data_IF_680270236060
#
_entry.id   IF_680270236060
#
_cell.length_a   1.000
_cell.length_b   1.000
_cell.length_c   1.000
_cell.angle_alpha   90.00
_cell.angle_beta   90.00
_cell.angle_gamma   90.00
#
_symmetry.space_group_name_H-M   'P 1'
#
loop_
_entity.id
_entity.type
_entity.pdbx_description
1 polymer ?
#
# COMPACT_ATOMS: atom_id res chain seq x y z
N UNK A 1 -35.17 -27.91 -56.30
CA UNK A 1 -35.39 -26.25 -56.23
C UNK A 1 -36.41 -26.13 -54.74
N UNK A 2 -35.45 -25.14 -53.85
CA UNK A 2 -35.36 -24.06 -53.47
C UNK A 2 -36.65 -23.56 -53.50
N UNK A 3 -37.06 -23.08 -52.33
CA UNK A 3 -36.76 -21.83 -51.38
C UNK A 3 -36.48 -21.61 -49.58
N UNK A 4 -35.71 -21.29 -49.66
CA UNK A 4 -35.48 -21.01 -47.58
C UNK A 4 -35.88 -19.35 -47.57
N UNK A 5 -36.59 -18.78 -46.61
CA UNK A 5 -37.12 -17.54 -46.15
C UNK A 5 -37.33 -17.22 -44.59
N UNK A 6 -35.88 -17.20 -43.61
CA UNK A 6 -35.91 -16.24 -42.46
C UNK A 6 -35.57 -14.82 -42.79
N UNK A 7 -36.34 -13.83 -42.29
CA UNK A 7 -35.92 -12.80 -42.68
C UNK A 7 -36.57 -12.54 -40.72
N UNK A 8 -35.49 -11.91 -39.66
CA UNK A 8 -34.36 -10.85 -39.73
C UNK A 8 -35.15 -10.15 -38.27
N UNK A 9 -34.66 -10.35 -37.34
CA UNK A 9 -34.43 -9.45 -36.22
C UNK A 9 -32.91 -8.25 -36.13
N UNK A 10 -33.25 -7.33 -36.73
CA UNK A 10 -32.10 -6.30 -36.99
C UNK A 10 -31.59 -6.20 -35.52
N UNK A 11 -30.51 -6.51 -35.40
CA UNK A 11 -29.60 -5.98 -34.63
C UNK A 11 -29.00 -5.06 -34.58
N UNK A 12 -29.09 -3.72 -34.36
CA UNK A 12 -28.00 -2.23 -33.86
C UNK A 12 -26.83 -2.82 -34.34
N UNK A 13 -25.89 -3.19 -35.02
CA UNK A 13 -24.40 -3.32 -34.49
C UNK A 13 -24.07 -1.69 -34.30
N UNK A 14 -23.43 -1.33 -33.26
CA UNK A 14 -22.81 -0.13 -32.69
C UNK A 14 -21.19 -0.95 -32.89
N UNK A 15 -20.84 -0.11 -34.09
CA UNK A 15 -19.47 -0.27 -34.26
C UNK A 15 -18.87 1.08 -34.55
N UNK A 16 -18.46 1.77 -33.13
CA UNK A 16 -17.26 2.39 -32.39
C UNK A 16 -16.20 2.01 -33.14
N UNK A 17 -15.53 2.58 -34.05
CA UNK A 17 -14.27 2.25 -34.63
C UNK A 17 -13.33 2.94 -33.31
N UNK A 18 -12.58 1.49 -33.17
CA UNK A 18 -11.18 1.51 -31.61
C UNK A 18 -9.68 2.16 -32.82
N UNK A 19 -9.94 2.58 -32.88
CA UNK A 19 -8.26 3.34 -33.12
C UNK A 19 -7.21 2.13 -32.45
N UNK A 20 -6.84 0.79 -32.47
CA UNK A 20 -6.39 0.00 -32.26
C UNK A 20 -5.03 0.86 -32.80
N UNK A 21 -4.11 1.31 -31.38
CA UNK A 21 -2.97 1.52 -31.23
C UNK A 21 -2.34 0.03 -31.14
N UNK A 22 -1.16 -0.21 -32.21
CA UNK A 22 -0.14 -1.44 -32.34
C UNK A 22 0.40 -0.98 -30.89
N UNK A 23 0.88 -1.99 -30.33
CA UNK A 23 1.60 -2.41 -29.23
C UNK A 23 2.77 -1.61 -29.17
N UNK A 24 3.62 -1.81 -30.80
CA UNK A 24 4.95 -1.40 -31.02
C UNK A 24 5.09 0.48 -30.81
N UNK A 25 3.56 1.25 -31.21
CA UNK A 25 3.73 2.70 -31.41
C UNK A 25 3.57 2.71 -29.65
N UNK A 26 3.04 2.27 -28.60
CA UNK A 26 3.36 2.43 -27.40
C UNK A 26 4.37 2.24 -26.82
N UNK A 27 5.23 1.41 -27.24
CA UNK A 27 6.37 1.18 -26.99
C UNK A 27 7.60 2.33 -27.64
N UNK A 28 7.43 2.52 -28.48
CA UNK A 28 8.38 3.66 -29.41
C UNK A 28 7.96 5.07 -28.31
N UNK A 29 7.08 5.66 -27.80
CA UNK A 29 7.16 6.84 -27.23
C UNK A 29 8.02 6.90 -25.94
N UNK A 30 8.09 5.83 -25.37
CA UNK A 30 8.96 5.75 -24.38
C UNK A 30 9.33 4.42 -23.72
N UNK A 31 10.06 4.27 -24.36
CA UNK A 31 10.32 2.40 -24.03
C UNK A 31 10.89 2.15 -22.43
N UNK A 32 11.43 2.69 -21.86
CA UNK A 32 12.14 2.91 -20.72
C UNK A 32 11.57 2.88 -19.46
N UNK A 33 9.88 2.81 -19.34
CA UNK A 33 9.62 2.19 -17.87
C UNK A 33 7.87 1.39 -18.27
N UNK A 34 8.31 0.88 -19.22
CA UNK A 34 6.47 0.57 -19.76
C UNK A 34 7.20 -1.03 -19.96
N UNK A 35 7.69 -1.92 -19.32
CA UNK A 35 7.91 -3.40 -19.35
C UNK A 35 8.33 -3.87 -17.53
N UNK A 36 8.00 -4.92 -16.92
CA UNK A 36 8.66 -5.10 -15.73
C UNK A 36 9.51 -5.94 -16.25
N UNK A 37 10.75 -5.44 -16.13
CA UNK A 37 12.19 -5.75 -16.56
C UNK A 37 12.62 -5.23 -17.63
N UNK A 38 12.11 -3.87 -18.01
CA UNK A 38 12.56 -3.07 -18.95
C UNK A 38 12.78 -2.10 -17.99
N UNK A 39 12.38 -1.45 -16.80
CA UNK A 39 12.97 -0.66 -16.28
C UNK A 39 14.43 -1.07 -15.41
N UNK A 40 14.94 -2.56 -15.11
CA UNK A 40 16.50 -3.27 -15.33
C UNK A 40 17.04 -2.58 -16.34
N UNK A 41 17.01 -2.57 -17.49
CA UNK A 41 17.60 -2.07 -18.39
C UNK A 41 18.40 -1.02 -18.47
N UNK A 42 17.36 -0.21 -18.48
CA UNK A 42 17.11 1.35 -18.29
C UNK A 42 17.86 2.33 -17.11
N UNK A 43 17.46 1.19 -15.96
CA UNK A 43 18.69 1.65 -14.43
C UNK A 43 20.15 1.45 -15.19
N UNK A 44 20.15 0.47 -15.39
CA UNK A 44 21.61 -0.37 -15.40
C UNK A 44 22.34 0.82 -16.44
N UNK A 45 21.91 1.09 -17.48
CA UNK A 45 22.69 2.32 -18.41
C UNK A 45 22.67 2.81 -17.51
N UNK A 46 21.82 3.68 -17.05
CA UNK A 46 22.01 5.10 -16.56
C UNK A 46 23.07 4.83 -14.89
N UNK A 47 23.39 4.17 -14.36
CA UNK A 47 24.11 3.69 -13.25
C UNK A 47 25.25 3.56 -13.66
N UNK A 48 25.40 2.82 -15.28
CA UNK A 48 26.89 2.63 -15.85
C UNK A 48 26.99 3.81 -16.19
N UNK A 49 26.59 5.09 -16.47
CA UNK A 49 26.78 6.31 -17.21
C UNK A 49 27.07 7.12 -16.15
N UNK A 50 27.16 6.79 -14.77
CA UNK A 50 27.37 7.53 -13.68
C UNK A 50 26.38 8.51 -13.27
N UNK A 51 24.76 8.52 -13.49
CA UNK A 51 23.89 9.30 -13.43
C UNK A 51 23.20 8.19 -11.75
N UNK A 52 22.75 9.19 -11.15
CA UNK A 52 22.14 8.55 -9.73
C UNK A 52 20.80 8.23 -10.52
N UNK A 53 20.72 7.01 -9.46
CA UNK A 53 19.03 6.89 -9.58
C UNK A 53 18.21 6.45 -8.15
N UNK A 54 16.97 7.38 -8.48
CA UNK A 54 16.35 7.39 -7.35
C UNK A 54 15.12 6.73 -7.33
N UNK A 55 14.71 5.64 -6.49
CA UNK A 55 13.06 5.10 -6.07
C UNK A 55 12.28 5.37 -4.89
N UNK A 56 11.62 5.67 -5.31
CA UNK A 56 10.52 5.53 -3.55
C UNK A 56 9.36 4.43 -3.77
N UNK A 57 9.77 4.14 -2.12
CA UNK A 57 8.62 2.92 -1.31
C UNK A 57 7.08 2.46 -1.85
N UNK A 58 6.94 1.79 -2.36
CA UNK A 58 5.61 1.26 -2.56
C UNK A 58 5.06 0.87 -1.29
N UNK A 59 6.16 -0.05 -0.39
CA UNK A 59 5.76 -0.59 0.66
C UNK A 59 6.41 -0.31 1.67
N UNK A 60 5.94 -0.49 3.01
CA UNK A 60 6.67 -0.95 4.17
C UNK A 60 7.79 -2.39 3.62
N UNK A 61 9.18 -2.61 3.95
CA UNK A 61 9.98 -3.37 3.68
C UNK A 61 9.86 -3.58 4.90
N UNK A 62 9.56 -4.48 6.41
CA UNK A 62 9.96 -5.06 7.32
C UNK A 62 10.47 -6.43 7.38
N UNK A 63 11.97 -6.20 7.73
CA UNK A 63 12.43 -6.86 7.56
C UNK A 63 13.88 -7.13 9.04
N UNK A 64 14.09 -8.63 9.58
CA UNK A 64 15.21 -8.77 10.48
C UNK A 64 16.37 -9.66 9.73
N UNK A 65 16.42 -9.32 9.12
CA UNK A 65 17.59 -9.56 8.19
C UNK A 65 18.70 -8.50 7.89
N UNK A 66 19.93 -8.26 8.80
CA UNK A 66 20.82 -7.43 8.46
C UNK A 66 21.60 -7.27 6.99
N UNK A 67 21.01 -8.21 6.07
CA UNK A 67 21.92 -8.24 4.46
C UNK A 67 20.42 -7.20 3.43
N UNK A 68 19.64 -6.77 4.19
CA UNK A 68 18.07 -6.62 3.79
C UNK A 68 17.77 -5.19 4.22
N UNK A 69 17.35 -3.90 3.45
CA UNK A 69 17.03 -2.62 3.57
C UNK A 69 15.50 -2.31 4.16
N UNK A 70 15.55 -2.14 5.46
CA UNK A 70 14.21 -2.17 5.99
C UNK A 70 14.07 -0.04 5.38
N UNK A 71 12.80 -0.03 5.13
CA UNK A 71 11.82 1.06 4.83
C UNK A 71 10.71 0.73 4.75
N UNK A 72 10.30 2.00 5.02
CA UNK A 72 8.72 2.67 5.09
C UNK A 72 7.65 3.20 3.58
N UNK A 73 6.79 3.09 3.43
CA UNK A 73 6.28 3.59 2.22
C UNK A 73 6.46 4.36 2.81
N UNK A 74 7.21 5.32 1.14
CA UNK A 74 7.60 7.16 0.83
C UNK A 74 8.76 6.94 0.68
N UNK A 75 9.62 6.39 1.42
CA UNK A 75 10.40 6.79 2.19
C UNK A 75 11.67 6.54 0.06
N UNK A 76 12.36 7.27 0.38
CA UNK A 76 13.55 8.10 -0.85
C UNK A 76 14.87 6.62 -0.73
N UNK A 77 14.99 5.84 -2.09
CA UNK A 77 16.22 5.01 -2.34
C UNK A 77 17.12 5.43 -3.34
N UNK A 78 18.18 5.20 -2.93
CA UNK A 78 19.11 5.66 -3.78
C UNK A 78 19.59 4.23 -4.97
N UNK A 79 18.96 3.89 -6.08
CA UNK A 79 19.63 2.65 -6.27
C UNK A 79 21.12 2.81 -7.09
N UNK A 80 21.74 1.72 -7.00
CA UNK A 80 23.17 1.81 -6.77
C UNK A 80 23.49 0.59 -7.60
N UNK A 81 22.67 -0.92 -7.48
CA UNK A 81 23.18 -1.71 -8.69
C UNK A 81 21.62 -2.51 -8.74
N UNK A 82 21.28 -2.84 -9.99
CA UNK A 82 19.99 -3.14 -10.30
C UNK A 82 20.09 -4.82 -11.26
N UNK A 83 21.53 -5.12 -11.09
CA UNK A 83 21.91 -6.29 -12.00
C UNK A 83 21.01 -7.74 -11.74
N UNK A 84 20.09 -7.61 -10.91
CA UNK A 84 18.63 -9.04 -10.94
C UNK A 84 17.37 -8.23 -10.99
N UNK A 85 16.53 -8.82 -10.98
CA UNK A 85 14.92 -8.79 -11.69
C UNK A 85 14.62 -8.57 -10.46
N UNK A 86 14.30 -9.35 -9.29
CA UNK A 86 13.70 -9.16 -7.84
C UNK A 86 14.48 -8.70 -7.07
N UNK A 87 15.78 -8.73 -6.91
CA UNK A 87 16.20 -7.83 -5.91
C UNK A 87 17.42 -6.99 -6.22
N UNK A 88 17.58 -5.76 -5.60
CA UNK A 88 18.40 -4.86 -5.84
C UNK A 88 19.89 -4.46 -5.12
N UNK A 89 20.85 -3.37 -5.30
CA UNK A 89 21.57 -2.98 -4.41
C UNK A 89 21.13 -1.50 -3.84
N UNK A 90 20.73 -1.05 -2.86
CA UNK A 90 20.24 0.59 -2.81
C UNK A 90 21.10 0.82 -1.70
N UNK A 91 20.99 2.44 -1.20
CA UNK A 91 21.27 3.05 -0.26
C UNK A 91 20.22 4.18 0.27
N UNK A 92 19.74 4.13 1.51
CA UNK A 92 19.07 5.03 2.47
C UNK A 92 19.97 5.83 3.14
N UNK A 93 19.68 6.45 4.22
CA UNK A 93 20.47 7.45 4.78
C UNK A 93 21.01 7.27 5.93
N UNK A 94 20.48 5.43 6.48
CA UNK A 94 21.56 5.01 7.11
C UNK A 94 22.31 3.64 6.96
N UNK A 95 22.21 3.10 6.05
CA UNK A 95 22.96 1.59 5.18
C UNK A 95 23.05 1.73 3.94
N UNK A 96 23.43 0.81 3.69
CA UNK A 96 23.25 0.03 2.17
C UNK A 96 23.09 -1.67 2.67
N UNK A 97 21.96 -1.85 1.66
CA UNK A 97 21.85 -3.41 1.60
C UNK A 97 20.83 -3.85 0.33
N UNK A 98 20.92 -5.32 0.39
CA UNK A 98 19.55 -5.54 -0.66
C UNK A 98 17.70 -4.77 -0.35
N UNK A 99 17.40 -4.75 -1.28
CA UNK A 99 15.91 -4.77 -1.33
C UNK A 99 15.06 -5.40 -2.76
N UNK A 100 13.94 -5.27 -2.25
CA UNK A 100 12.91 -6.08 -3.21
C UNK A 100 12.44 -4.91 -4.46
N UNK A 101 12.90 -5.34 -5.42
CA UNK A 101 12.53 -4.26 -6.72
C UNK A 101 11.09 -3.90 -6.86
N UNK A 102 10.75 -4.74 -6.35
CA UNK A 102 8.74 -5.14 -6.45
C UNK A 102 7.74 -3.88 -5.21
N UNK A 103 8.88 -3.37 -4.36
CA UNK A 103 8.50 -2.89 -3.16
C UNK A 103 8.68 -1.31 -3.89
N UNK A 104 9.34 -0.78 -4.75
CA UNK A 104 9.67 0.17 -5.14
C UNK A 104 9.09 1.05 -6.43
N UNK A 105 9.13 2.37 -6.86
CA UNK A 105 8.79 3.25 -8.46
C UNK A 105 10.02 3.63 -8.27
N UNK A 106 10.58 3.82 -9.51
CA UNK A 106 12.09 4.94 -10.19
C UNK A 106 10.62 6.28 -10.25
N UNK A 107 11.78 7.01 -9.99
CA UNK A 107 11.04 8.13 -10.48
C UNK A 107 11.50 8.67 -11.73
N UNK A 108 10.43 9.77 -12.19
CA UNK A 108 10.46 9.99 -13.21
C UNK A 108 11.16 10.79 -13.61
N UNK A 109 11.30 11.66 -12.43
CA UNK A 109 12.44 13.06 -12.91
C UNK A 109 14.00 12.45 -11.77
N UNK A 110 14.96 12.05 -12.20
CA UNK A 110 15.94 11.99 -11.61
C UNK A 110 16.67 13.27 -10.61
N UNK A 111 16.35 14.25 -10.96
CA UNK A 111 16.94 15.58 -10.47
C UNK A 111 16.42 15.73 -8.69
N UNK A 112 17.13 15.86 -7.61
CA UNK A 112 17.34 16.90 -6.73
C UNK A 112 16.87 18.09 -6.77
N UNK A 113 16.10 18.87 -6.35
CA UNK A 113 15.72 20.34 -6.52
C UNK A 113 16.30 20.48 -5.27
N UNK A 114 17.05 21.90 -5.22
CA UNK A 114 17.93 21.94 -4.43
C UNK A 114 17.35 22.70 -3.24
N UNK A 115 17.20 22.55 -2.05
CA UNK A 115 16.17 22.96 -0.84
C UNK A 115 16.90 24.28 -0.79
N UNK A 116 15.95 25.11 -0.95
CA UNK A 116 16.72 26.74 0.19
C UNK A 116 18.22 27.12 -0.32
N UNK A 117 18.12 27.57 -1.79
CA UNK A 117 19.42 28.73 -1.68
C UNK A 117 18.73 29.84 -0.89
N UNK A 118 19.01 29.87 0.16
CA UNK A 118 18.74 31.46 0.55
C UNK A 118 19.90 32.56 0.48
N UNK A 119 18.97 33.89 -0.44
CA UNK A 119 19.96 35.19 -0.26
C UNK A 119 21.30 35.01 -0.73
N UNK A 120 21.48 35.39 -1.93
CA UNK A 120 22.79 36.00 -2.12
C UNK A 120 22.04 37.38 -3.30
N UNK A 121 21.86 38.43 -2.31
CA UNK A 121 21.86 39.78 -2.42
C UNK A 121 22.85 40.22 -3.94
N UNK A 122 22.26 40.45 -4.91
CA UNK A 122 23.28 41.71 -5.89
C UNK A 122 21.90 42.10 -7.12
N UNK A 123 22.06 43.06 -6.56
CA UNK A 123 21.17 44.24 -7.81
C UNK A 123 21.77 44.32 -8.58
N UNK A 124 21.47 44.32 -9.87
CA UNK A 124 22.22 44.80 -11.27
C UNK A 124 21.08 43.67 -12.24
N UNK A 125 20.21 43.57 -13.13
CA UNK A 125 19.88 43.06 -14.56
C UNK A 125 18.67 42.43 -14.29
N UNK A 126 17.55 43.83 -15.33
CA UNK A 126 16.63 43.61 -15.17
C UNK A 126 16.26 42.82 -16.13
N UNK A 127 17.06 42.33 -17.51
CA UNK A 127 16.43 41.64 -18.68
C UNK A 127 16.95 40.27 -18.40
N UNK A 128 18.14 39.91 -17.79
CA UNK A 128 18.56 38.24 -17.25
C UNK A 128 17.71 37.42 -16.84
N UNK A 129 17.20 38.08 -15.42
CA UNK A 129 16.34 37.46 -14.60
C UNK A 129 14.95 36.72 -15.28
N UNK A 130 14.57 37.64 -16.28
CA UNK A 130 13.21 37.20 -17.28
C UNK A 130 13.83 35.77 -17.77
N UNK A 131 14.72 35.80 -18.41
CA UNK A 131 14.98 34.53 -19.38
C UNK A 131 15.56 33.44 -18.58
N UNK A 132 16.04 33.41 -17.19
CA UNK A 132 16.24 32.76 -16.53
C UNK A 132 15.10 32.13 -15.56
N UNK A 133 14.44 33.14 -15.29
CA UNK A 133 12.73 32.60 -14.95
C UNK A 133 12.17 31.70 -15.72
N UNK A 134 12.28 32.44 -17.24
CA UNK A 134 11.37 31.94 -18.29
C UNK A 134 12.00 30.26 -18.93
N UNK A 135 13.27 30.22 -18.70
CA UNK A 135 14.20 28.75 -18.57
C UNK A 135 13.39 27.92 -17.42
N UNK A 136 13.45 28.10 -16.03
CA UNK A 136 12.98 27.19 -15.00
C UNK A 136 11.55 27.17 -15.11
N UNK A 137 10.66 27.77 -15.90
CA UNK A 137 9.24 27.52 -16.36
C UNK A 137 9.29 26.54 -16.71
N UNK A 138 9.94 26.88 -18.46
CA UNK A 138 9.74 25.65 -19.43
C UNK A 138 10.51 24.72 -19.03
N UNK A 139 11.23 24.43 -18.33
CA UNK A 139 11.83 23.15 -17.74
C UNK A 139 11.09 22.20 -16.77
N UNK A 140 10.36 23.34 -16.26
CA UNK A 140 8.97 22.42 -15.16
C UNK A 140 7.82 22.07 -15.99
N UNK A 141 7.98 22.85 -17.10
CA UNK A 141 6.58 22.22 -18.12
C UNK A 141 6.56 20.71 -18.39
N UNK A 142 8.26 20.77 -18.76
CA UNK A 142 8.22 19.91 -19.67
C UNK A 142 8.77 18.58 -18.43
N UNK A 143 8.89 18.70 -17.12
CA UNK A 143 9.03 18.29 -16.12
C UNK A 143 7.38 17.54 -15.62
N UNK A 144 6.74 18.06 -15.76
CA UNK A 144 4.76 17.96 -15.41
C UNK A 144 4.79 17.38 -16.90
N UNK A 145 5.14 17.54 -17.84
CA UNK A 145 4.85 16.95 -18.93
C UNK A 145 5.40 15.30 -19.15
N UNK A 146 6.45 14.85 -18.85
CA UNK A 146 7.20 13.49 -18.26
C UNK A 146 6.12 12.48 -17.23
N UNK A 147 5.48 13.60 -16.68
CA UNK A 147 4.93 12.95 -15.79
C UNK A 147 3.48 12.57 -16.14
N UNK A 148 2.66 13.60 -16.37
CA UNK A 148 1.57 13.29 -17.52
C UNK A 148 1.35 12.14 -17.83
N UNK A 149 3.00 12.19 -19.00
CA UNK A 149 2.57 10.84 -19.89
C UNK A 149 2.96 9.67 -19.04
N UNK A 150 3.87 9.75 -18.46
CA UNK A 150 4.11 8.19 -17.66
C UNK A 150 2.87 7.58 -16.59
N UNK A 151 1.60 8.18 -16.33
CA UNK A 151 0.85 8.11 -15.68
C UNK A 151 -0.10 7.71 -16.53
N UNK A 152 -0.27 8.58 -18.14
CA UNK A 152 -0.95 8.10 -19.19
C UNK A 152 -0.59 6.65 -20.03
N UNK A 153 0.35 6.44 -20.21
CA UNK A 153 1.47 5.51 -20.74
C UNK A 153 1.61 4.03 -19.65
N UNK A 154 1.44 4.30 -18.65
CA UNK A 154 1.50 3.43 -17.58
C UNK A 154 0.07 2.53 -16.68
N UNK A 155 -0.92 3.74 -17.33
CA UNK A 155 -2.56 3.27 -17.54
C UNK A 155 -3.11 2.71 -18.86
N UNK A 156 -2.54 2.88 -19.76
CA UNK A 156 -2.84 2.14 -21.10
C UNK A 156 -2.58 0.68 -21.35
N UNK A 157 -0.96 0.44 -20.40
CA UNK A 157 -0.42 -0.63 -20.12
C UNK A 157 -0.64 -1.86 -19.05
N UNK A 158 -1.37 -0.81 -18.18
CA UNK A 158 -2.30 -1.56 -17.05
C UNK A 158 -3.39 -2.03 -17.17
N UNK A 159 -4.23 -1.37 -18.06
CA UNK A 159 -5.49 -1.77 -19.02
C UNK A 159 -5.78 -2.75 -19.70
N UNK A 160 -4.35 -3.11 -20.40
CA UNK A 160 -3.80 -4.19 -21.44
C UNK A 160 -4.03 -5.40 -20.79
N UNK A 161 -2.79 -5.42 -19.72
CA UNK A 161 -2.46 -6.36 -18.63
C UNK A 161 -3.54 -7.01 -18.11
N UNK A 162 -4.55 -6.36 -17.79
CA UNK A 162 -5.70 -6.46 -16.85
C UNK A 162 -6.73 -7.03 -18.10
N UNK A 163 -6.66 -6.73 -19.11
CA UNK A 163 -7.40 -7.45 -20.63
C UNK A 163 -6.94 -8.81 -20.78
N UNK A 164 -5.55 -8.81 -21.09
CA UNK A 164 -4.79 -10.07 -21.45
C UNK A 164 -4.76 -11.54 -19.86
N UNK A 165 -5.48 -10.76 -19.16
CA UNK A 165 -5.36 -12.02 -17.90
C UNK A 165 -7.15 -12.12 -18.09
N UNK A 166 -8.29 -10.99 -18.25
CA UNK A 166 -9.49 -11.85 -18.44
C UNK A 166 -9.70 -12.62 -19.40
N UNK A 167 -8.89 -12.01 -20.81
CA UNK A 167 -9.08 -12.73 -21.65
C UNK A 167 -8.36 -13.69 -22.60
N UNK A 168 -7.11 -13.95 -21.76
CA UNK A 168 -6.47 -14.67 -21.82
C UNK A 168 -6.23 -15.95 -20.71
N UNK A 169 -6.21 -15.58 -19.56
CA UNK A 169 -6.44 -16.56 -18.80
C UNK A 169 -7.88 -17.01 -18.38
N UNK A 170 -8.62 -16.13 -17.67
CA UNK A 170 -10.03 -16.44 -16.86
C UNK A 170 -11.01 -16.89 -17.52
N UNK A 171 -10.91 -16.70 -19.43
CA UNK A 171 -12.08 -16.98 -20.40
C UNK A 171 -11.27 -18.48 -20.91
N UNK A 172 -10.23 -18.86 -20.87
CA UNK A 172 -9.50 -20.10 -21.47
C UNK A 172 -9.77 -21.47 -19.69
N UNK A 173 -9.69 -20.99 -18.80
CA UNK A 173 -9.64 -21.26 -17.61
C UNK A 173 -11.32 -21.78 -17.23
N UNK A 174 -11.99 -21.23 -17.38
CA UNK A 174 -13.21 -21.30 -17.39
C UNK A 174 -14.09 -21.97 -18.47
N UNK A 175 -13.29 -21.87 -19.73
CA UNK A 175 -13.88 -22.92 -20.47
C UNK A 175 -13.22 -24.30 -20.14
N UNK A 176 -12.29 -24.93 -19.47
CA UNK A 176 -11.55 -25.90 -18.98
C UNK A 176 -12.02 -26.54 -17.89
N UNK A 177 -13.55 -26.93 -17.57
CA UNK A 177 -14.40 -27.11 -16.23
C UNK A 177 -13.75 -28.56 -15.55
N UNK A 178 -12.98 -29.19 -16.42
CA UNK A 178 -11.99 -30.79 -15.84
C UNK A 178 -11.03 -30.19 -15.40
N UNK A 179 -10.39 -29.37 -15.36
CA UNK A 179 -9.20 -28.61 -14.92
C UNK A 179 -9.23 -28.18 -13.46
N UNK A 180 -10.29 -27.06 -13.92
CA UNK A 180 -10.48 -25.90 -12.84
C UNK A 180 -12.19 -25.64 -12.18
N UNK A 181 -12.44 -25.88 -10.60
CA UNK A 181 -13.39 -25.83 -9.83
C UNK A 181 -14.11 -24.03 -10.21
N UNK A 182 -15.58 -23.83 -9.87
CA UNK A 182 -15.48 -22.54 -9.83
C UNK A 182 -15.42 -21.34 -8.64
N UNK A 183 -15.18 -22.32 -8.11
CA UNK A 183 -14.40 -22.10 -6.44
C UNK A 183 -12.81 -21.52 -6.33
N UNK A 184 -12.37 -22.41 -7.03
CA UNK A 184 -10.41 -22.30 -7.29
C UNK A 184 -10.51 -20.84 -8.27
N UNK A 185 -11.39 -20.16 -9.54
CA UNK A 185 -11.37 -19.48 -10.37
C UNK A 185 -11.33 -18.45 -9.25
N UNK A 186 -12.56 -18.34 -8.50
CA UNK A 186 -12.87 -17.18 -7.57
C UNK A 186 -11.54 -16.90 -6.26
N UNK A 187 -10.96 -17.92 -6.03
CA UNK A 187 -9.64 -17.95 -5.39
C UNK A 187 -8.76 -17.00 -5.87
N UNK A 188 -8.06 -17.61 -7.55
CA UNK A 188 -7.18 -16.89 -8.57
C UNK A 188 -7.38 -15.54 -8.59
N UNK A 189 -8.58 -15.39 -9.21
CA UNK A 189 -8.82 -14.30 -9.70
C UNK A 189 -9.75 -13.07 -8.73
N UNK A 190 -9.82 -13.44 -7.89
CA UNK A 190 -11.32 -12.24 -7.04
C UNK A 190 -11.92 -12.05 -7.70
N UNK A 191 -11.75 -10.31 -7.67
CA UNK A 191 -12.56 -9.65 -8.35
C UNK A 191 -12.03 -8.87 -9.66
N UNK A 192 -10.76 -9.05 -10.18
CA UNK A 192 -9.90 -8.89 -11.30
C UNK A 192 -10.82 -8.20 -12.79
N UNK A 193 -12.12 -9.05 -12.78
CA UNK A 193 -12.70 -8.98 -13.62
C UNK A 193 -13.74 -7.58 -13.78
N UNK A 194 -14.29 -7.08 -12.71
CA UNK A 194 -14.40 -5.95 -11.63
C UNK A 194 -13.20 -4.23 -11.74
N UNK A 195 -12.56 -4.64 -11.33
CA UNK A 195 -11.25 -4.11 -11.29
C UNK A 195 -10.63 -3.55 -13.08
N UNK A 196 -11.15 -4.59 -13.82
CA UNK A 196 -10.87 -4.19 -15.75
C UNK A 196 -12.11 -3.47 -15.86
N UNK A 197 -13.21 -3.54 -15.44
CA UNK A 197 -14.31 -2.45 -15.75
C UNK A 197 -14.20 -1.63 -15.42
N UNK A 198 -14.01 -0.65 -13.73
CA UNK A 198 -13.41 0.17 -13.68
C UNK A 198 -12.32 0.74 -14.30
N UNK A 199 -11.35 0.48 -14.41
CA UNK A 199 -10.32 0.92 -14.93
C UNK A 199 -10.79 1.44 -16.11
N UNK A 200 -11.24 0.44 -16.96
CA UNK A 200 -11.90 1.30 -18.47
C UNK A 200 -12.03 2.61 -18.30
N UNK A 201 -13.46 2.80 -17.37
CA UNK A 201 -14.11 3.58 -17.42
C UNK A 201 -13.10 4.72 -16.99
N UNK A 202 -12.24 4.75 -16.01
CA UNK A 202 -10.97 5.55 -15.29
C UNK A 202 -9.94 6.03 -15.97
N UNK A 203 -9.67 5.27 -17.06
CA UNK A 203 -8.81 5.62 -18.34
C UNK A 203 -9.29 6.42 -19.72
N UNK A 204 -10.86 5.89 -19.79
CA UNK A 204 -11.41 6.78 -21.07
C UNK A 204 -11.75 8.27 -20.49
N UNK A 205 -11.91 8.71 -19.05
CA UNK A 205 -12.16 10.12 -18.26
C UNK A 205 -10.57 10.37 -18.39
N UNK A 206 -9.69 9.79 -17.97
CA UNK A 206 -8.23 10.54 -18.26
C UNK A 206 -8.10 11.16 -19.52
N UNK A 207 -8.18 9.94 -20.37
CA UNK A 207 -7.72 10.39 -21.95
C UNK A 207 -8.89 11.75 -22.42
N UNK A 208 -9.97 12.09 -21.87
CA UNK A 208 -10.89 13.39 -22.52
C UNK A 208 -9.82 14.52 -22.00
N UNK A 209 -9.15 14.19 -20.39
CA UNK A 209 -8.92 15.32 -19.25
C UNK A 209 -7.29 15.20 -20.59
N UNK A 210 -6.62 14.73 -21.35
CA UNK A 210 -5.20 14.35 -21.80
C UNK A 210 -5.33 16.08 -22.89
N UNK A 211 -4.18 16.35 -22.58
CA UNK A 211 -4.18 17.39 -23.82
C UNK A 211 -2.92 16.96 -24.67
N UNK A 212 -2.98 16.75 -25.77
CA UNK A 212 -2.23 16.21 -26.87
C UNK A 212 -1.31 17.12 -27.54
N UNK A 213 -1.44 18.21 -27.59
CA UNK A 213 -0.72 19.42 -28.11
C UNK A 213 0.07 19.86 -27.02
N UNK A 214 -0.13 20.06 -25.88
CA UNK A 214 0.33 20.75 -24.54
C UNK A 214 0.08 19.85 -23.57
N UNK A 215 0.83 18.79 -23.51
CA UNK A 215 0.86 17.24 -21.96
C UNK A 215 0.90 18.11 -20.79
N UNK A 216 1.46 19.46 -20.45
CA UNK A 216 1.64 20.25 -19.40
C UNK A 216 0.21 20.65 -18.70
N UNK A 217 -0.45 21.05 -19.90
CA UNK A 217 -1.51 21.91 -19.27
C UNK A 217 -3.10 21.00 -19.07
N UNK A 218 -2.57 19.74 -19.12
CA UNK A 218 -3.56 18.43 -19.09
C UNK A 218 -3.98 18.40 -17.21
N UNK A 219 -5.54 18.26 -17.08
CA UNK A 219 -6.14 18.25 -15.89
C UNK A 219 -7.23 17.10 -15.02
N UNK A 220 -6.00 16.22 -15.26
CA UNK A 220 -5.98 14.85 -14.46
C UNK A 220 -6.29 14.79 -12.74
N UNK A 221 -6.27 15.71 -12.31
CA UNK A 221 -6.72 15.55 -10.61
C UNK A 221 -8.18 15.62 -10.57
N UNK A 222 -8.91 16.14 -11.09
CA UNK A 222 -10.99 15.98 -11.21
C UNK A 222 -10.84 14.41 -11.42
N UNK A 223 -10.81 14.10 -12.30
CA UNK A 223 -10.57 12.32 -12.57
C UNK A 223 -10.64 11.45 -11.71
N UNK A 224 -8.99 11.43 -10.28
CA UNK A 224 -9.05 10.54 -9.57
C UNK A 224 -10.25 11.12 -8.14
N UNK A 225 -10.41 11.99 -8.35
CA UNK A 225 -11.56 12.29 -7.36
C UNK A 225 -13.13 12.59 -7.82
N UNK A 226 -13.09 12.10 -8.99
CA UNK A 226 -14.26 11.39 -9.38
C UNK A 226 -14.65 10.03 -9.12
N UNK A 227 -13.67 9.16 -9.63
CA UNK A 227 -13.65 7.91 -9.49
C UNK A 227 -12.74 7.35 -7.63
N UNK A 228 -12.69 8.48 -6.48
CA UNK A 228 -12.56 7.90 -5.32
C UNK A 228 -12.90 6.35 -5.32
N UNK A 229 -14.02 6.48 -5.01
CA UNK A 229 -14.92 5.25 -4.19
C UNK A 229 -15.45 4.26 -4.53
N UNK A 230 -15.07 4.20 -6.44
CA UNK A 230 -14.14 3.16 -6.94
C UNK A 230 -13.15 2.10 -6.76
N UNK A 231 -12.24 3.07 -6.24
CA UNK A 231 -11.07 2.11 -6.12
C UNK A 231 -10.97 1.89 -5.03
N UNK A 232 -12.42 1.85 -4.15
CA UNK A 232 -12.08 0.52 -3.17
C UNK A 232 -12.74 -1.25 -3.40
N UNK A 233 -12.27 -1.14 -4.36
CA UNK A 233 -13.09 -2.38 -4.91
C UNK A 233 -11.41 -3.24 -5.04
N UNK A 234 -10.35 -2.15 -4.77
CA UNK A 234 -8.94 -3.08 -4.66
C UNK A 234 -8.65 -3.65 -3.75
N UNK A 235 -9.36 -3.07 -2.43
CA UNK A 235 -9.47 -3.68 -1.09
C UNK A 235 -9.39 -5.34 -1.30
N UNK A 236 -10.80 -5.84 -1.78
CA UNK A 236 -11.40 -7.00 -1.83
C UNK A 236 -9.94 -7.74 -2.71
N UNK A 237 -9.79 -6.94 -3.69
CA UNK A 237 -8.11 -7.78 -4.57
C UNK A 237 -7.22 -8.24 -3.76
N UNK A 238 -6.71 -7.42 -3.15
CA UNK A 238 -5.49 -7.12 -1.97
C UNK A 238 -5.41 -8.23 -1.03
N UNK A 239 -6.67 -7.86 -0.60
CA UNK A 239 -6.94 -9.09 0.70
C UNK A 239 -7.08 -10.44 0.02
N UNK A 240 -7.77 -10.99 -0.96
CA UNK A 240 -7.86 -12.37 -1.44
C UNK A 240 -6.32 -12.45 -2.19
N UNK A 241 -5.49 -11.87 -2.79
CA UNK A 241 -4.25 -11.83 -3.08
C UNK A 241 -3.30 -12.49 -2.49
N UNK A 242 -3.39 -13.32 -1.07
CA UNK A 242 -2.38 -14.46 -0.64
C UNK A 242 -2.96 -16.03 -1.06
N UNK A 243 -4.21 -15.37 -1.00
CA UNK A 243 -4.47 -16.86 -1.24
C UNK A 243 -4.73 -17.22 -2.37
N UNK A 244 -4.79 -16.40 -3.57
CA UNK A 244 -4.90 -16.69 -4.82
C UNK A 244 -3.28 -17.24 -5.08
N UNK A 245 -2.15 -16.78 -4.32
CA UNK A 245 -0.79 -17.05 -4.29
C UNK A 245 -0.65 -18.26 -3.62
N UNK A 246 -1.20 -18.70 -2.84
CA UNK A 246 -1.20 -20.37 -2.33
C UNK A 246 -2.02 -21.15 -3.01
N UNK A 247 -2.88 -20.95 -3.69
CA UNK A 247 -3.59 -22.08 -4.36
C UNK A 247 -2.94 -21.85 -6.02
N UNK A 248 -1.98 -20.67 -6.31
CA UNK A 248 -1.41 -20.83 -8.00
C UNK A 248 -0.57 -21.62 -7.32
N UNK A 249 0.29 -21.64 -6.63
CA UNK A 249 1.47 -22.41 -6.07
C UNK A 249 1.41 -24.00 -5.70
N UNK A 250 0.09 -24.09 -5.40
CA UNK A 250 -0.24 -25.37 -5.29
C UNK A 250 -0.85 -26.43 -7.16
N UNK A 251 -1.56 -25.53 -7.59
CA UNK A 251 -1.83 -25.82 -8.86
C UNK A 251 -1.00 -25.82 -9.85
N UNK A 252 0.52 -25.03 -9.63
CA UNK A 252 1.79 -24.93 -10.38
C UNK A 252 2.66 -26.46 -9.85
N UNK A 253 2.60 -26.84 -8.69
CA UNK A 253 3.03 -28.55 -8.52
C UNK A 253 2.56 -29.48 -9.58
N UNK A 254 1.58 -29.37 -10.19
CA UNK A 254 1.43 -30.30 -11.04
C UNK A 254 1.56 -29.75 -12.60
N UNK A 255 2.26 -30.89 -13.33
CA UNK A 255 2.52 -30.69 -14.89
C UNK A 255 1.64 -29.73 -15.95
N UNK A 256 0.21 -30.29 -14.89
CA UNK A 256 -0.44 -30.00 -16.44
C UNK A 256 -0.96 -28.75 -16.46
N UNK A 257 -0.73 -28.01 -15.09
CA UNK A 257 -1.67 -26.43 -15.29
C UNK A 257 -0.11 -25.36 -15.42
N UNK A 258 0.98 -26.12 -15.40
CA UNK A 258 2.17 -25.30 -16.09
C UNK A 258 2.11 -25.41 -17.53
N UNK A 259 1.61 -26.27 -18.09
CA UNK A 259 1.59 -26.04 -19.44
C UNK A 259 0.58 -25.10 -19.76
N UNK A 260 -0.22 -25.78 -19.34
CA UNK A 260 -1.69 -24.75 -19.74
C UNK A 260 -1.44 -23.42 -19.45
N UNK A 261 -0.73 -22.81 -18.37
CA UNK A 261 -0.50 -21.29 -17.90
C UNK A 261 0.25 -20.73 -19.31
N UNK A 262 1.28 -21.84 -19.12
CA UNK A 262 2.28 -20.84 -20.36
C UNK A 262 1.73 -20.89 -21.67
N UNK A 263 0.73 -21.83 -22.00
CA UNK A 263 0.33 -22.11 -23.39
C UNK A 263 -0.91 -21.36 -23.32
N UNK A 264 -1.75 -20.15 -22.52
CA UNK A 264 -2.59 -18.94 -21.99
C UNK A 264 -1.51 -18.42 -22.41
N UNK A 265 -0.14 -18.02 -22.00
CA UNK A 265 0.57 -16.78 -21.71
C UNK A 265 0.77 -16.36 -23.61
N UNK A 266 1.50 -17.94 -23.91
CA UNK A 266 1.75 -17.41 -25.37
C UNK A 266 1.09 -17.37 -26.59
N UNK A 267 -0.63 -17.85 -26.43
CA UNK A 267 -1.40 -17.36 -27.28
C UNK A 267 -1.83 -16.23 -27.46
N UNK A 268 -2.26 -15.36 -26.11
CA UNK A 268 -2.57 -14.22 -25.87
C UNK A 268 -1.19 -13.54 -25.78
N UNK A 269 0.19 -13.91 -26.35
CA UNK A 269 1.01 -12.88 -27.16
C UNK A 269 1.90 -12.29 -25.69
N UNK A 270 1.72 -12.96 -24.55
CA UNK A 270 2.16 -11.89 -23.37
C UNK A 270 3.49 -11.91 -23.42
N UNK A 271 4.47 -10.79 -22.61
CA UNK A 271 5.47 -11.18 -22.37
C UNK A 271 5.83 -11.90 -20.84
N UNK A 272 6.81 -12.33 -21.04
CA UNK A 272 7.50 -13.40 -20.32
C UNK A 272 7.52 -13.50 -18.97
N UNK A 273 6.53 -13.49 -18.04
CA UNK A 273 6.17 -13.25 -16.57
C UNK A 273 4.97 -13.96 -16.52
N UNK A 274 5.26 -14.92 -15.62
CA UNK A 274 4.14 -15.93 -15.49
C UNK A 274 2.96 -15.19 -14.77
N UNK A 275 2.17 -16.12 -14.57
CA UNK A 275 0.28 -15.69 -13.93
C UNK A 275 0.80 -15.10 -12.77
N UNK A 276 1.45 -15.28 -11.61
CA UNK A 276 1.26 -15.12 -10.43
C UNK A 276 1.86 -13.27 -10.48
N UNK A 277 3.20 -12.86 -11.53
CA UNK A 277 3.43 -11.55 -11.89
C UNK A 277 2.58 -10.98 -12.18
N UNK A 278 1.70 -11.21 -12.83
CA UNK A 278 0.33 -10.42 -13.78
C UNK A 278 -0.75 -9.78 -12.80
N UNK A 279 -0.69 -11.14 -12.26
CA UNK A 279 -1.80 -11.06 -10.46
C UNK A 279 -1.49 -9.89 -9.79
N UNK A 280 -0.19 -9.95 -9.36
CA UNK A 280 0.56 -9.10 -8.32
C UNK A 280 0.39 -7.49 -9.00
N UNK A 281 -0.09 -7.08 -10.55
CA UNK A 281 -0.15 -6.01 -10.86
C UNK A 281 -0.95 -4.89 -10.29
N UNK A 282 -2.61 -5.65 -10.05
CA UNK A 282 -3.30 -4.50 -9.54
C UNK A 282 -2.80 -3.95 -7.80
N UNK A 283 -2.22 -4.75 -7.31
CA UNK A 283 -1.78 -4.77 -5.94
C UNK A 283 -0.83 -3.50 -6.11
N UNK A 284 0.05 -3.57 -7.26
CA UNK A 284 1.46 -2.69 -7.53
C UNK A 284 0.60 -1.37 -7.93
N UNK A 285 -0.29 -1.76 -8.61
CA UNK A 285 -0.83 -0.16 -9.11
C UNK A 285 -1.54 0.96 -8.43
N UNK A 286 -2.16 0.43 -7.81
CA UNK A 286 -3.24 1.04 -6.46
C UNK A 286 -1.80 2.00 -5.49
N UNK A 287 -0.47 1.22 -5.27
CA UNK A 287 -0.07 2.19 -4.30
C UNK A 287 0.91 2.93 -5.01
N UNK A 288 1.22 3.01 -6.45
CA UNK A 288 1.87 3.91 -7.57
C UNK A 288 1.03 4.85 -7.56
N UNK A 289 -0.41 4.75 -7.58
CA UNK A 289 -0.65 6.70 -7.58
C UNK A 289 -0.63 7.32 -6.76
N UNK A 290 -0.42 7.34 -5.71
CA UNK A 290 -0.06 8.12 -4.28
C UNK A 290 1.26 9.16 -5.30
N UNK A 291 2.47 8.57 -5.44
CA UNK A 291 3.60 8.91 -5.75
C UNK A 291 3.45 9.33 -6.94
N UNK A 292 2.69 8.57 -8.00
CA UNK A 292 2.56 9.51 -9.27
C UNK A 292 1.81 10.86 -8.95
N UNK A 293 0.80 10.60 -7.94
CA UNK A 293 0.27 12.06 -7.99
C UNK A 293 1.26 12.90 -7.02
N UNK A 294 2.28 13.06 -6.19
CA UNK A 294 2.68 13.65 -5.50
C UNK A 294 4.44 14.48 -6.49
N UNK A 295 4.60 13.19 -7.03
CA UNK A 295 5.46 13.97 -8.32
C UNK A 295 5.09 14.97 -9.06
N UNK A 296 3.75 14.50 -9.37
CA UNK A 296 2.88 15.69 -10.26
C UNK A 296 2.61 16.86 -9.64
N UNK A 297 2.49 17.00 -8.83
CA UNK A 297 2.01 18.07 -7.24
C UNK A 297 3.72 18.62 -7.40
N UNK A 298 4.64 18.05 -7.61
CA UNK A 298 6.05 18.74 -7.26
C UNK A 298 6.61 19.75 -8.08
N UNK A 299 5.85 19.68 -9.72
CA UNK A 299 6.02 20.05 -11.19
C UNK A 299 4.87 20.78 -11.17
N UNK A 300 3.99 21.41 -10.34
CA UNK A 300 2.61 22.06 -10.46
C UNK A 300 2.97 23.32 -9.52
N UNK A 301 2.34 24.49 -10.31
CA UNK A 301 2.60 25.68 -9.94
C UNK A 301 1.35 25.86 -9.38
N UNK A 302 1.37 26.86 -8.14
CA UNK A 302 0.20 27.10 -7.10
C UNK A 302 -0.99 27.81 -8.27
N UNK A 303 -0.58 28.46 -9.23
CA UNK A 303 -1.49 29.30 -10.29
C UNK A 303 -2.21 28.35 -11.15
N UNK A 304 -1.57 27.10 -11.42
CA UNK A 304 -2.38 26.00 -12.48
C UNK A 304 -3.75 25.80 -11.31
N UNK A 305 -4.47 25.41 -12.62
CA UNK A 305 -5.82 25.67 -12.85
C UNK A 305 -6.14 23.96 -12.13
N UNK A 306 -5.17 23.03 -12.03
CA UNK A 306 -5.52 21.38 -11.64
C UNK A 306 -4.38 21.04 -10.74
N UNK A 307 -3.86 22.51 -9.72
CA UNK A 307 -2.96 22.42 -8.32
C UNK A 307 -3.94 21.63 -7.36
N UNK A 308 -5.08 22.22 -6.98
CA UNK A 308 -6.02 22.18 -5.86
C UNK A 308 -6.50 20.78 -5.90
N UNK A 309 -6.87 20.11 -7.45
CA UNK A 309 -7.27 18.56 -7.30
C UNK A 309 -6.45 17.79 -7.25
N UNK A 310 -4.90 17.88 -7.64
CA UNK A 310 -3.73 16.97 -7.64
C UNK A 310 -3.59 16.96 -6.16
N UNK A 311 -3.90 18.29 -5.36
CA UNK A 311 -3.16 18.01 -3.97
C UNK A 311 -3.81 17.21 -3.63
N UNK A 312 -5.51 17.00 -3.60
CA UNK A 312 -7.02 16.64 -3.15
C UNK A 312 -6.85 15.25 -3.77
N UNK A 313 -6.44 14.84 -4.87
CA UNK A 313 -6.28 13.88 -5.05
C UNK A 313 -5.17 12.31 -4.72
N UNK A 314 -3.38 13.29 -4.51
CA UNK A 314 -3.24 13.04 -3.68
C UNK A 314 -3.30 12.14 -2.57
N UNK A 315 -3.60 13.00 -1.31
CA UNK A 315 -4.70 12.83 -0.42
C UNK A 315 -5.33 11.90 0.16
N UNK A 316 -6.73 11.54 -1.47
CA UNK A 316 -7.22 10.68 -1.47
C UNK A 316 -7.03 9.64 -1.93
N UNK A 317 -5.71 9.69 -2.84
CA UNK A 317 -5.11 8.13 -3.49
C UNK A 317 -4.32 7.64 -1.91
N UNK A 318 -3.37 8.47 -1.34
CA UNK A 318 -2.40 8.52 -0.56
C UNK A 318 -3.83 7.91 0.80
N UNK A 319 -4.95 7.83 0.88
CA UNK A 319 -5.97 7.29 2.09
C UNK A 319 -6.01 5.92 1.33
N UNK A 320 -6.69 5.44 0.35
CA UNK A 320 -6.92 4.45 -0.27
C UNK A 320 -5.67 3.39 -0.13
N UNK A 321 -4.44 3.59 -0.46
CA UNK A 321 -3.32 3.10 -0.33
C UNK A 321 -3.08 2.20 1.19
N UNK A 322 -3.03 3.45 1.74
CA UNK A 322 -2.75 3.35 3.42
C UNK A 322 -4.26 2.31 3.89
N UNK A 323 -5.11 2.34 3.94
CA UNK A 323 -6.36 1.45 3.79
C UNK A 323 -6.19 0.11 3.35
N UNK A 324 -5.72 -0.04 2.20
CA UNK A 324 -5.14 -1.41 1.55
C UNK A 324 -4.29 -2.05 2.30
N UNK A 325 -3.25 -0.94 2.71
CA UNK A 325 -2.46 -1.91 3.51
C UNK A 325 -2.78 -2.31 5.15
N UNK A 326 -3.39 -1.31 5.59
CA UNK A 326 -4.00 -1.56 6.96
C UNK A 326 -4.35 -2.95 6.91
N UNK A 327 -5.56 -3.17 5.86
CA UNK A 327 -6.35 -4.19 5.79
C UNK A 327 -5.28 -5.61 5.69
N UNK A 328 -4.64 -5.20 5.04
CA UNK A 328 -3.39 -6.44 4.73
C UNK A 328 -2.73 -7.06 5.96
N UNK A 329 -2.44 -5.77 6.83
CA UNK A 329 -1.72 -5.87 7.48
C UNK A 329 -2.76 -6.43 9.20
N UNK A 330 -4.17 -5.96 9.20
CA UNK A 330 -5.39 -6.63 9.33
C UNK A 330 -5.47 -8.29 9.68
N UNK A 331 -5.62 -8.71 8.64
CA UNK A 331 -5.63 -10.26 8.06
C UNK A 331 -4.33 -10.92 9.06
N UNK A 332 -3.11 -10.39 8.27
CA UNK A 332 -1.94 -11.22 9.33
C UNK A 332 -1.93 -10.80 10.73
N UNK A 333 -2.71 -10.27 11.41
CA UNK A 333 -2.91 -10.00 12.50
C UNK A 333 -3.94 -11.10 13.09
N UNK A 334 -4.89 -11.31 12.44
CA UNK A 334 -5.75 -12.30 13.04
C UNK A 334 -5.17 -13.64 13.33
N UNK A 335 -4.22 -14.01 12.30
CA UNK A 335 -3.65 -15.32 12.53
C UNK A 335 -2.43 -15.15 13.50
N UNK A 336 -1.84 -14.49 13.58
CA UNK A 336 -1.24 -14.02 14.82
C UNK A 336 -1.57 -13.92 16.04
N UNK A 337 -2.65 -13.54 15.96
CA UNK A 337 -3.47 -13.24 17.49
C UNK A 337 -4.23 -14.80 17.56
N UNK A 338 -4.61 -15.79 16.68
CA UNK A 338 -5.31 -16.71 17.08
C UNK A 338 -4.01 -17.45 17.71
N UNK A 339 -2.96 -17.60 16.90
CA UNK A 339 -1.58 -18.73 17.15
C UNK A 339 -1.10 -17.96 18.76
N UNK A 340 -1.16 -16.63 18.80
CA UNK A 340 -0.83 -15.78 19.89
C UNK A 340 -1.91 -16.55 21.49
N UNK A 341 -2.98 -16.57 21.18
CA UNK A 341 -3.73 -16.61 22.17
C UNK A 341 -3.61 -18.39 22.42
N UNK A 342 -3.19 -19.44 21.64
CA UNK A 342 -3.00 -20.93 21.28
C UNK A 342 -1.70 -21.38 22.59
N UNK A 343 -0.75 -20.42 22.34
CA UNK A 343 0.15 -20.63 23.05
C UNK A 343 -0.09 -19.66 24.58
N UNK A 344 -0.78 -19.17 24.90
CA UNK A 344 -1.03 -18.62 26.39
C UNK A 344 -1.82 -20.19 27.30
N UNK A 345 -0.94 -19.90 28.46
CA UNK A 345 -1.49 -21.33 29.00
C UNK A 345 -2.69 -20.34 30.08
N UNK A 346 -4.02 -21.24 30.43
CA UNK A 346 -4.61 -21.48 31.12
C UNK A 346 -5.55 -20.30 30.71
N UNK A 347 -5.79 -19.70 29.45
CA UNK A 347 -6.80 -19.21 29.07
C UNK A 347 -8.39 -19.25 29.94
N UNK A 348 -8.77 -17.73 29.76
CA UNK A 348 -9.89 -18.04 30.17
C UNK A 348 -10.96 -16.67 29.51
N UNK A 349 -12.20 -16.71 29.58
CA UNK A 349 -13.02 -15.65 28.73
C UNK A 349 -13.34 -16.53 27.23
N UNK A 350 -13.74 -15.20 26.43
CA UNK A 350 -13.62 -15.76 25.19
C UNK A 350 -12.36 -15.32 24.44
N UNK A 351 -12.57 -15.78 22.78
CA UNK A 351 -11.22 -15.41 22.43
C UNK A 351 -10.77 -13.65 21.94
N UNK A 352 -9.79 -13.64 21.68
CA UNK A 352 -9.62 -11.92 21.81
C UNK A 352 -10.59 -11.57 20.46
N UNK A 353 -10.44 -12.23 18.82
CA UNK A 353 -10.82 -12.22 17.94
C UNK A 353 -12.76 -11.81 17.73
N UNK A 354 -12.60 -12.38 18.95
CA UNK A 354 -14.67 -12.26 19.11
C UNK A 354 -14.76 -10.71 19.05
N UNK A 355 -14.21 -10.27 19.56
CA UNK A 355 -13.69 -8.58 19.15
C UNK A 355 -12.86 -7.78 19.35
N UNK A 356 -11.73 -8.43 19.09
CA UNK A 356 -10.50 -7.54 18.70
C UNK A 356 -9.78 -8.23 17.43
N UNK A 357 -9.10 -7.50 16.42
CA UNK A 357 -8.53 -7.55 15.23
C UNK A 357 -7.08 -7.24 14.81
N UNK A 358 -6.76 -6.61 15.72
CA UNK A 358 -5.58 -5.96 15.85
C UNK A 358 -4.63 -6.12 17.14
N UNK A 359 -3.39 -6.14 17.50
CA UNK A 359 -2.82 -5.51 18.34
C UNK A 359 -1.89 -4.14 18.01
N UNK A 360 -2.38 -3.64 18.96
CA UNK A 360 -1.73 -1.91 18.97
C UNK A 360 -0.74 -1.58 19.84
N UNK A 361 -0.33 -2.36 20.94
CA UNK A 361 0.90 -2.69 22.04
C UNK A 361 1.23 -3.06 22.54
N UNK A 362 2.43 -4.07 22.67
CA UNK A 362 2.70 -4.96 24.08
C UNK A 362 3.96 -4.27 24.99
N UNK A 363 3.84 -4.67 25.94
CA UNK A 363 5.04 -4.25 26.81
C UNK A 363 5.01 -4.68 28.25
N UNK A 364 5.59 -4.47 28.87
CA UNK A 364 5.92 -4.71 30.43
C UNK A 364 5.59 -3.15 31.34
N UNK A 365 4.45 -3.88 32.19
CA UNK A 365 3.96 -3.03 33.16
C UNK A 365 3.93 -3.39 34.73
N UNK A 366 3.81 -2.56 35.50
CA UNK A 366 3.77 -2.94 36.94
C UNK A 366 2.37 -2.42 37.64
N UNK A 367 1.51 -3.24 37.57
CA UNK A 367 0.48 -3.18 37.88
C UNK A 367 0.41 -3.12 39.67
N UNK A 368 -0.69 -2.24 39.89
CA UNK A 368 -0.76 -1.74 41.03
C UNK A 368 -2.43 -2.43 41.09
N UNK A 369 -2.21 -3.85 42.28
CA UNK A 369 -3.50 -4.23 42.86
C UNK A 369 -4.05 -3.14 43.76
N UNK A 370 -5.44 -3.47 44.34
CA UNK A 370 -6.24 -2.56 45.08
C UNK A 370 -5.71 -2.60 46.38
N UNK A 371 -5.28 -3.50 46.63
CA UNK A 371 -4.16 -4.00 48.27
C UNK A 371 -2.70 -3.58 47.91
N UNK A 372 -2.58 -2.22 47.25
CA UNK A 372 -1.14 -1.83 47.05
C UNK A 372 -0.11 -2.93 46.82
N UNK A 373 -0.15 -4.27 46.02
CA UNK A 373 0.24 -5.37 45.98
C UNK A 373 1.17 -4.76 44.45
N UNK A 374 2.40 -4.53 43.90
CA UNK A 374 3.21 -4.65 42.85
C UNK A 374 2.83 -5.93 42.26
N UNK A 375 2.42 -5.80 41.16
CA UNK A 375 2.16 -7.36 39.64
C UNK A 375 3.21 -7.06 38.85
N UNK A 376 4.26 -7.32 38.33
CA UNK A 376 4.91 -7.22 37.08
C UNK A 376 4.00 -7.95 36.24
N UNK A 377 3.55 -7.91 34.60
CA UNK A 377 3.07 -8.47 34.01
C UNK A 377 3.55 -8.04 32.88
N UNK A 378 2.55 -8.71 31.69
CA UNK A 378 3.40 -8.51 30.29
C UNK A 378 2.17 -8.20 29.79
N UNK A 379 1.43 -6.95 29.29
CA UNK A 379 0.38 -6.47 28.44
C UNK A 379 0.42 -6.45 27.03
N UNK A 380 -0.47 -6.99 26.64
CA UNK A 380 -1.11 -6.81 25.12
C UNK A 380 -2.54 -6.25 24.89
N UNK A 381 -2.39 -4.54 24.37
CA UNK A 381 -3.41 -3.78 24.03
C UNK A 381 -3.63 -4.39 22.54
N UNK A 382 -5.00 -4.58 21.97
CA UNK A 382 -5.94 -5.05 21.33
C UNK A 382 -7.07 -3.76 21.18
N UNK A 383 -7.57 -3.63 19.96
CA UNK A 383 -8.64 -2.77 19.98
C UNK A 383 -9.68 -3.91 20.62
N UNK A 384 -10.59 -2.76 21.34
CA UNK A 384 -11.43 -2.80 22.40
C UNK A 384 -11.30 -3.47 23.94
N UNK A 385 -9.87 -4.29 24.10
CA UNK A 385 -9.43 -4.66 25.13
C UNK A 385 -8.11 -5.12 25.71
N UNK A 386 -7.73 -4.75 26.47
CA UNK A 386 -6.38 -5.33 27.24
C UNK A 386 -5.69 -6.12 27.75
N UNK A 387 -5.31 -7.36 27.31
CA UNK A 387 -5.26 -8.61 27.78
C UNK A 387 -3.75 -8.57 28.88
N UNK A 388 -3.81 -9.21 30.23
CA UNK A 388 -2.06 -9.00 30.50
C UNK A 388 -2.03 -10.56 31.55
N UNK A 389 -0.99 -11.02 31.46
CA UNK A 389 -0.20 -12.28 31.47
C UNK A 389 1.16 -11.71 32.47
N UNK A 390 1.60 -13.26 33.06
CA UNK A 390 2.31 -13.13 33.63
C UNK A 390 3.70 -14.44 33.33
N UNK A 391 4.97 -14.32 32.78
CA UNK A 391 5.96 -14.50 32.45
C UNK A 391 6.11 -15.73 33.72
N UNK A 392 6.55 -17.15 32.92
CA UNK A 392 7.46 -17.79 33.93
C UNK A 392 8.43 -18.07 34.16
N UNK A 393 8.66 -18.61 35.56
CA UNK A 393 10.25 -17.58 36.14
C UNK A 393 11.52 -18.61 35.85
N UNK A 394 11.00 -19.76 34.93
CA UNK A 394 11.91 -20.75 33.95
C UNK A 394 12.01 -20.61 32.57
N UNK A 395 11.02 -20.29 32.02
CA UNK A 395 10.60 -20.17 30.69
C UNK A 395 9.99 -18.92 30.37
N UNK A 396 11.02 -17.76 29.70
CA UNK A 396 10.44 -16.63 29.75
C UNK A 396 9.68 -16.60 28.36
N UNK A 397 9.59 -17.38 27.72
CA UNK A 397 8.88 -17.59 26.33
C UNK A 397 7.62 -18.09 26.76
N UNK A 398 6.96 -18.58 28.01
CA UNK A 398 5.83 -18.90 28.02
C UNK A 398 5.08 -17.69 29.32
N UNK A 399 3.65 -17.85 29.18
CA UNK A 399 3.09 -16.53 29.31
C UNK A 399 1.88 -17.40 29.95
N UNK A 400 1.53 -17.07 31.20
CA UNK A 400 0.29 -17.31 31.61
C UNK A 400 -0.64 -16.65 32.03
N UNK A 401 -2.21 -16.56 31.45
CA UNK A 401 -3.00 -15.27 31.57
C UNK A 401 -3.53 -14.93 32.69
N UNK A 402 -2.99 -13.82 32.93
CA UNK A 402 -3.99 -13.46 34.48
C UNK A 402 -5.23 -12.42 34.53
N UNK A 403 -5.80 -12.12 33.34
CA UNK A 403 -6.76 -11.13 33.23
C UNK A 403 -7.12 -10.48 31.75
N UNK A 404 -8.19 -9.73 31.77
CA UNK A 404 -8.00 -8.85 30.48
C UNK A 404 -9.49 -7.16 31.12
N UNK A 405 -8.92 -6.15 30.52
CA UNK A 405 -9.64 -4.85 30.92
C UNK A 405 -10.64 -4.63 29.17
N UNK A 406 -11.73 -4.43 29.65
CA UNK A 406 -12.23 -3.95 28.01
C UNK A 406 -12.21 -2.35 28.41
N UNK A 407 -12.01 -1.90 27.22
CA UNK A 407 -11.16 -0.44 27.10
C UNK A 407 -12.08 0.61 26.41
N UNK A 408 -13.30 -0.50 26.15
CA UNK A 408 -14.67 0.72 26.19
C UNK A 408 -14.98 0.93 27.23
N UNK A 409 -15.20 0.82 27.96
CA UNK A 409 -15.56 1.15 29.48
C UNK A 409 -14.53 1.91 30.07
N UNK A 410 -13.48 2.16 29.97
CA UNK A 410 -12.48 2.67 30.54
C UNK A 410 -11.56 4.31 29.93
N UNK A 411 -11.23 5.44 30.62
CA UNK A 411 -10.73 6.38 30.43
C UNK A 411 -9.61 6.09 31.05
N UNK A 412 -8.42 6.59 29.96
CA UNK A 412 -6.93 6.38 30.67
C UNK A 412 -6.46 7.77 31.09
N UNK A 413 -5.99 7.89 32.35
CA UNK A 413 -5.72 9.30 33.05
C UNK A 413 -4.00 8.91 33.15
N UNK A 414 -3.48 10.25 32.57
CA UNK A 414 -2.07 10.35 33.10
C UNK A 414 -1.94 10.70 34.33
N UNK A 415 -0.91 10.33 35.00
CA UNK A 415 -0.56 10.37 36.56
C UNK A 415 0.70 10.67 37.02
N UNK A 416 0.82 11.47 37.40
CA UNK A 416 2.02 12.50 38.07
C UNK A 416 2.78 11.93 38.97
N UNK A 417 4.26 11.89 38.67
CA UNK A 417 5.25 11.12 39.83
C UNK A 417 4.68 12.00 41.43
N UNK A 418 4.37 11.41 41.77
CA UNK A 418 4.14 11.13 43.41
C UNK A 418 3.83 10.61 44.59
N UNK A 419 2.49 10.94 45.18
CA UNK A 419 1.87 10.36 46.03
C UNK A 419 0.98 10.40 45.15
N UNK A 420 -0.04 9.34 44.95
CA UNK A 420 -1.06 8.59 44.52
C UNK A 420 -2.42 8.36 45.60
N UNK A 421 -3.46 9.18 45.25
CA UNK A 421 -4.55 9.50 46.02
C UNK A 421 -5.54 8.56 46.37
N UNK A 422 -5.38 7.79 45.28
CA UNK A 422 -5.99 6.27 45.65
C UNK A 422 -6.24 5.10 45.96
N UNK A 423 -4.91 5.13 45.76
CA UNK A 423 -3.88 3.65 46.19
C UNK A 423 -3.39 4.29 48.07
N UNK A 424 -2.67 5.46 48.38
CA UNK A 424 -2.09 6.13 49.24
C UNK A 424 -0.60 5.54 48.85
N UNK A 425 0.06 5.41 47.89
CA UNK A 425 1.48 5.10 47.74
C UNK A 425 2.23 6.47 46.86
N UNK A 426 3.68 6.41 46.56
CA UNK A 426 4.02 7.08 46.19
C UNK A 426 4.59 6.12 44.29
N UNK A 427 3.94 6.89 43.70
CA UNK A 427 4.18 6.28 41.74
C UNK A 427 5.36 7.15 41.21
N UNK A 428 5.92 6.38 39.94
CA UNK A 428 6.48 6.91 39.14
C UNK A 428 6.30 6.58 37.37
N UNK A 429 6.41 7.51 36.73
CA UNK A 429 6.34 7.03 35.45
C UNK A 429 4.42 6.48 35.09
N UNK A 430 3.75 6.92 36.03
CA UNK A 430 2.18 5.97 36.47
C UNK A 430 1.16 6.70 35.24
N UNK A 431 0.33 5.74 35.28
CA UNK A 431 -1.10 6.39 34.51
C UNK A 431 -1.91 5.09 34.84
N UNK A 432 -3.37 5.30 34.89
CA UNK A 432 -4.90 4.82 35.57
C UNK A 432 -5.46 4.76 34.24
N UNK A 433 -6.32 3.12 34.33
CA UNK A 433 -7.59 3.43 33.09
C UNK A 433 -8.35 3.24 34.32
N UNK A 434 -9.49 4.17 34.32
CA UNK A 434 -10.72 4.46 35.13
C UNK A 434 -12.04 4.67 34.81
N UNK A 435 -12.80 3.52 34.47
CA UNK A 435 -14.14 3.39 34.61
C UNK A 435 -14.84 4.37 35.70
N UNK A 436 -15.66 5.35 35.36
CA UNK A 436 -16.53 6.68 35.82
C UNK A 436 -17.81 5.70 35.93
N UNK A 437 -18.19 4.91 35.49
CA UNK A 437 -19.93 4.45 35.74
C UNK A 437 -19.80 3.05 37.22
N UNK A 438 -18.51 2.93 37.29
CA UNK A 438 -18.03 1.50 38.17
C UNK A 438 -17.07 1.79 39.30
N UNK A 439 -16.63 3.48 39.01
CA UNK A 439 -15.62 3.33 40.20
C UNK A 439 -14.37 2.40 40.31
N UNK A 440 -14.45 1.51 39.02
CA UNK A 440 -13.13 0.73 38.77
C UNK A 440 -11.90 2.21 38.51
N UNK A 441 -10.48 1.07 39.07
CA UNK A 441 -9.37 1.74 39.03
C UNK A 441 -8.18 0.80 38.46
N UNK A 442 -7.75 1.03 37.67
CA UNK A 442 -6.69 0.21 37.40
C UNK A 442 -5.12 1.21 37.27
N UNK A 443 -3.94 0.73 38.07
CA UNK A 443 -2.91 1.86 38.33
C UNK A 443 -1.97 1.27 37.90
N UNK A 444 -1.21 1.40 37.02
CA UNK A 444 0.04 0.81 35.49
C UNK A 444 0.81 1.81 36.05
N UNK A 445 2.45 1.08 36.88
CA UNK A 445 3.54 1.83 36.22
C UNK A 445 4.77 1.56 35.32
N UNK A 446 5.21 2.82 34.43
CA UNK A 446 6.22 1.94 33.48
C UNK A 446 7.35 2.02 34.30
N UNK A 447 8.23 1.33 33.64
CA UNK A 447 9.80 1.39 33.93
C UNK A 447 10.81 2.75 33.99
N UNK A 448 10.31 3.22 32.49
CA UNK A 448 10.48 4.53 32.30
C UNK A 448 10.09 5.31 31.97
N UNK A 449 10.11 6.18 31.97
CA UNK A 449 9.11 7.77 31.40
C UNK A 449 8.90 7.93 29.57
N UNK A 450 9.70 7.13 29.05
CA UNK A 450 9.62 6.94 27.92
C UNK A 450 8.52 5.85 27.19
N UNK A 451 8.90 4.76 28.06
CA UNK A 451 7.96 3.53 28.19
C UNK A 451 6.24 4.36 28.52
N UNK A 452 6.07 4.90 28.82
CA UNK A 452 5.03 5.82 29.86
C UNK A 452 4.16 6.56 28.95
N UNK A 453 4.80 7.39 27.88
CA UNK A 453 4.64 7.33 26.89
C UNK A 453 4.21 7.59 25.82
N UNK A 454 4.63 5.94 25.63
CA UNK A 454 4.33 5.15 24.01
C UNK A 454 3.40 4.40 24.91
N UNK A 455 2.79 3.81 25.90
CA UNK A 455 1.48 3.65 26.52
C UNK A 455 0.19 4.51 26.55
N UNK A 456 0.54 5.94 26.57
CA UNK A 456 -0.77 6.96 26.47
C UNK A 456 -0.87 6.42 25.02
N UNK A 457 0.55 7.00 24.50
CA UNK A 457 -0.10 7.01 22.98
C UNK A 457 -0.64 5.70 22.08
N UNK A 458 -0.05 4.95 22.70
CA UNK A 458 -1.04 3.35 22.03
C UNK A 458 -2.28 3.58 22.50
N UNK A 459 -3.00 3.87 23.79
CA UNK A 459 -4.46 4.09 24.16
C UNK A 459 -4.92 4.66 23.18
N UNK A 460 -4.33 6.07 23.49
CA UNK A 460 -5.12 7.12 22.57
C UNK A 460 -5.48 6.52 21.00
N UNK A 461 -4.40 5.90 20.41
CA UNK A 461 -4.80 5.56 18.91
C UNK A 461 -5.80 4.23 18.93
N UNK A 462 -5.44 3.83 20.27
CA UNK A 462 -6.75 2.22 20.50
C UNK A 462 -8.26 2.95 19.81
N UNK A 463 -8.25 4.29 21.16
CA UNK A 463 -9.30 4.92 20.93
C UNK A 463 -9.79 5.30 19.32
N UNK A 464 -9.10 6.01 19.03
CA UNK A 464 -9.07 6.44 17.68
C UNK A 464 -9.46 5.67 16.89
N UNK A 465 -8.99 4.37 16.54
CA UNK A 465 -8.88 3.22 15.86
C UNK A 465 -10.70 2.34 16.07
N UNK A 466 -10.90 2.24 17.19
CA UNK A 466 -12.50 2.37 17.63
C UNK A 466 -13.26 2.54 16.91
N UNK A 467 -13.41 4.12 17.12
CA UNK A 467 -13.67 4.92 16.52
C UNK A 467 -14.24 4.83 14.84
N UNK A 468 -12.66 4.76 14.88
CA UNK A 468 -12.75 4.65 12.75
C UNK A 468 -13.53 3.29 12.13
N UNK A 469 -13.22 2.48 13.03
CA UNK A 469 -14.34 1.33 12.58
C UNK A 469 -15.75 1.14 12.89
N UNK A 470 -16.17 1.88 13.72
CA UNK A 470 -17.50 2.43 13.85
C UNK A 470 -17.87 3.11 12.74
N UNK A 471 -17.21 3.71 11.98
CA UNK A 471 -17.57 4.84 10.97
C UNK A 471 -17.53 4.25 9.74
N UNK A 472 -16.89 3.62 9.50
CA UNK A 472 -16.88 2.43 8.47
C UNK A 472 -17.75 1.36 8.47
#
# INVERSE_FOLDING_TARGET
ATDGGTDSSALVNDNGSEEDYSYEELCQASPRYLQPGGEQLAINELISDGSIVYAEALWDHVTMDDQELAFKAGDVIRVLEASNKDWWWGRNEDKESWFPASFVRLRVNQEELPENSGSIQNEEQDAETGKHRHKIAENKDQMRTNVIQEIMNTERVYIKHLKDICEGYIRQCRKHTGMFTAAQLNTIFGNIEDIYKFQRKFLKDLEKQYNKEEPHLSEIGSCFLQHQEGFAIYSEYCNNHPSACIELANLMKHGKYRHFFEACRLLQQMIDIAIDGFLLTPVQKICKYPLQLAELLKYTTQEHSDYNDIKAAYEAMKNVACLINERKRRLESIDKIACWQVSIVGWEGQDVLARSSELIHSGELIKISKQGKSQQRTFFLFDHQLVFCKKDLLRRDMLYYKGRIDMDEMEVVDTEDGKDKDFNINVKNAFKAVNNATEEVHLFCAKKPEDKKRWLEACANERRRVQEDKEM
#
